data_IF_998742086542
#
_entry.id   IF_998742086542
#
_cell.length_a   1.000
_cell.length_b   1.000
_cell.length_c   1.000
_cell.angle_alpha   90.00
_cell.angle_beta   90.00
_cell.angle_gamma   90.00
#
_symmetry.space_group_name_H-M   'P 1'
#
loop_
_entity.id
_entity.type
_entity.pdbx_description
1 polymer ?
#
# COMPACT_ATOMS: atom_id res chain seq x y z
N UNK A 1 -16.40 12.63 -7.18
CA UNK A 1 -16.16 14.06 -6.73
C UNK A 1 -14.50 13.90 -5.98
N UNK A 2 -13.61 14.24 -6.43
CA UNK A 2 -11.79 13.73 -6.39
C UNK A 2 -11.37 15.09 -5.38
N UNK A 3 -11.02 14.99 -4.20
CA UNK A 3 -10.37 15.65 -3.20
C UNK A 3 -9.11 16.67 -4.04
N UNK A 4 -9.34 18.11 -3.71
CA UNK A 4 -8.57 19.06 -4.71
C UNK A 4 -7.05 18.74 -3.81
N UNK A 5 -6.65 18.17 -3.65
CA UNK A 5 -4.75 17.90 -3.08
C UNK A 5 -4.29 17.13 -4.48
N UNK A 6 -3.98 17.80 -5.02
CA UNK A 6 -2.09 16.86 -5.72
C UNK A 6 -1.30 16.25 -5.37
N UNK A 7 -1.87 15.35 -4.17
CA UNK A 7 -0.59 13.96 -4.03
C UNK A 7 -0.73 13.72 -5.07
N UNK A 8 0.80 13.78 -5.76
CA UNK A 8 1.63 12.68 -6.12
C UNK A 8 2.14 11.56 -5.42
N UNK A 9 1.80 10.31 -5.44
CA UNK A 9 1.65 9.20 -4.75
C UNK A 9 2.72 9.06 -3.93
N UNK A 10 4.09 9.57 -4.72
CA UNK A 10 5.50 9.35 -3.72
C UNK A 10 5.48 10.67 -2.82
N UNK A 11 4.70 11.77 -2.89
CA UNK A 11 4.90 12.98 -1.75
C UNK A 11 3.87 12.34 -0.04
N UNK A 12 2.78 11.42 -0.58
CA UNK A 12 2.07 10.39 0.54
C UNK A 12 3.27 9.62 1.05
N UNK A 13 3.59 8.48 0.35
CA UNK A 13 5.16 8.27 0.77
C UNK A 13 6.02 8.35 1.45
N UNK A 14 6.59 9.74 1.32
CA UNK A 14 7.74 10.68 1.68
C UNK A 14 7.30 11.33 2.67
N UNK A 15 5.96 11.82 3.02
CA UNK A 15 5.03 12.73 4.40
C UNK A 15 5.02 11.64 5.39
N UNK A 16 4.95 10.42 5.28
CA UNK A 16 4.73 9.09 5.91
C UNK A 16 6.17 8.68 6.49
N UNK A 17 6.77 8.60 5.45
CA UNK A 17 8.12 8.24 6.11
C UNK A 17 9.01 9.16 6.84
N UNK A 18 8.92 10.91 6.38
CA UNK A 18 9.22 12.13 6.94
C UNK A 18 8.46 12.19 8.32
N UNK A 19 7.50 11.70 8.57
CA UNK A 19 6.79 11.78 9.97
C UNK A 19 7.44 10.87 11.18
N UNK A 20 8.05 9.22 10.38
CA UNK A 20 8.75 8.72 11.40
C UNK A 20 10.54 8.43 12.06
N UNK A 21 11.00 10.33 11.30
CA UNK A 21 12.03 10.37 11.89
C UNK A 21 12.34 10.58 13.61
N UNK A 22 11.03 10.62 14.22
CA UNK A 22 10.88 10.73 15.36
C UNK A 22 10.84 9.68 16.42
N UNK A 23 10.09 8.31 15.85
CA UNK A 23 9.76 6.97 16.88
C UNK A 23 10.88 5.74 16.42
N UNK A 24 11.55 5.33 17.29
CA UNK A 24 11.48 4.02 17.64
C UNK A 24 10.67 2.65 17.10
N UNK A 25 9.93 2.92 15.72
CA UNK A 25 8.84 1.86 15.81
C UNK A 25 9.58 1.03 14.28
N UNK A 26 9.41 0.30 14.50
CA UNK A 26 9.70 -0.53 12.52
C UNK A 26 8.37 -0.33 12.54
N UNK A 27 8.28 0.46 10.77
CA UNK A 27 6.54 0.63 9.87
C UNK A 27 6.87 -0.65 9.30
N UNK A 28 6.05 -1.07 8.52
CA UNK A 28 5.75 -2.09 7.19
C UNK A 28 5.03 -1.45 6.27
N UNK A 29 5.24 -0.80 5.17
CA UNK A 29 4.51 -0.20 4.67
C UNK A 29 3.54 -1.53 3.72
N UNK A 30 2.62 -0.84 3.11
CA UNK A 30 1.15 -1.85 2.61
C UNK A 30 0.69 -0.78 1.74
N UNK A 31 1.13 -0.95 0.19
CA UNK A 31 0.92 -0.35 -1.10
C UNK A 31 -0.19 -1.29 -1.61
N UNK A 32 -1.79 -0.43 -2.12
CA UNK A 32 -2.50 -1.34 -2.60
C UNK A 32 -2.61 -0.34 -4.33
N UNK A 33 -2.82 -1.02 -5.16
CA UNK A 33 -2.82 0.08 -6.75
C UNK A 33 -3.65 -0.60 -7.59
N UNK A 34 -4.63 -0.34 -8.81
CA UNK A 34 -5.36 -0.69 -9.77
C UNK A 34 -5.11 -0.66 -10.90
N UNK A 35 -4.24 0.42 -10.96
CA UNK A 35 -4.00 0.60 -12.55
C UNK A 35 -2.23 0.51 -13.03
N UNK A 36 -1.84 0.84 -14.27
CA UNK A 36 -0.32 0.96 -14.53
C UNK A 36 0.72 1.89 -14.22
N UNK A 37 0.21 3.21 -13.09
CA UNK A 37 0.87 4.22 -12.60
C UNK A 37 1.12 3.81 -11.04
N UNK A 38 0.77 2.70 -10.69
CA UNK A 38 1.41 2.03 -9.43
C UNK A 38 2.41 0.92 -9.79
N UNK A 39 2.49 1.04 -10.81
CA UNK A 39 3.64 -0.58 -11.19
C UNK A 39 5.40 -0.26 -10.96
N UNK A 40 5.36 1.57 -10.59
CA UNK A 40 6.13 2.19 -10.87
C UNK A 40 6.46 2.06 -9.07
N UNK A 41 5.41 1.59 -8.52
CA UNK A 41 5.66 2.27 -7.06
C UNK A 41 5.67 0.41 -6.02
N UNK A 42 5.14 -0.46 -6.98
CA UNK A 42 5.42 -1.86 -6.78
C UNK A 42 6.96 -1.91 -6.99
N UNK A 43 7.28 -1.73 -8.06
CA UNK A 43 9.24 -2.14 -8.13
C UNK A 43 9.65 -1.20 -6.95
N UNK A 44 9.79 -0.02 -6.38
CA UNK A 44 10.47 0.49 -5.57
C UNK A 44 10.13 0.25 -4.23
N UNK A 45 8.70 -0.17 -3.82
CA UNK A 45 8.57 -1.24 -2.66
C UNK A 45 8.81 -2.88 -2.86
N UNK A 46 9.41 -3.32 -3.65
CA UNK A 46 9.78 -4.70 -3.81
C UNK A 46 10.76 -4.91 -2.59
N UNK A 47 10.74 -5.70 -1.78
CA UNK A 47 11.55 -6.36 -0.33
C UNK A 47 11.46 -5.76 0.38
N UNK A 48 10.32 -4.00 0.52
CA UNK A 48 10.57 -3.15 1.66
C UNK A 48 8.79 -3.19 1.88
N UNK A 49 8.23 -3.83 1.57
CA UNK A 49 6.94 -3.44 2.24
C UNK A 49 5.63 -4.54 1.34
N UNK A 50 4.45 -4.53 1.74
CA UNK A 50 3.66 -5.47 0.63
C UNK A 50 3.37 -4.60 -0.39
N UNK A 51 3.03 -5.14 -1.36
CA UNK A 51 2.32 -4.67 -2.51
C UNK A 51 1.36 -5.47 -2.73
N UNK A 52 0.04 -4.83 -3.79
CA UNK A 52 -0.76 -5.98 -3.20
C UNK A 52 -1.61 -4.83 -4.79
N UNK A 53 -1.85 -5.66 -5.93
CA UNK A 53 -2.18 -5.51 -6.83
C UNK A 53 -4.04 -5.35 -6.80
N UNK A 54 -5.17 -4.08 -7.45
CA UNK A 54 -6.56 -4.45 -7.16
C UNK A 54 -6.83 -4.47 -8.55
N UNK A 55 -7.14 -5.59 -8.57
CA UNK A 55 -7.28 -6.18 -10.20
C UNK A 55 -7.51 -7.97 -10.31
N UNK A 56 -8.51 -8.27 -11.39
CA UNK A 56 -8.08 -9.79 -11.60
C UNK A 56 -6.79 -9.99 -12.16
N UNK A 57 -6.33 -11.41 -11.25
CA UNK A 57 -5.20 -11.91 -11.60
C UNK A 57 -4.71 -12.23 -12.68
N UNK A 58 -5.43 -12.19 -13.81
CA UNK A 58 -4.69 -12.10 -15.13
C UNK A 58 -3.97 -10.99 -15.43
N UNK A 59 -3.43 -9.81 -14.92
CA UNK A 59 -3.09 -8.82 -15.00
C UNK A 59 -1.48 -8.48 -15.01
N UNK A 60 -0.65 -8.76 -16.19
CA UNK A 60 1.29 -8.44 -15.45
C UNK A 60 1.12 -7.59 -14.50
N UNK A 61 1.53 -7.78 -13.46
CA UNK A 61 1.59 -6.87 -12.30
C UNK A 61 3.33 -7.42 -11.47
N UNK A 62 3.92 -5.80 -10.95
CA UNK A 62 4.89 -6.42 -10.38
C UNK A 62 4.70 -6.20 -8.64
N UNK A 63 3.49 -5.96 -8.47
CA UNK A 63 3.06 -6.50 -7.12
C UNK A 63 3.21 -7.92 -6.74
N UNK A 64 3.42 -7.90 -5.44
CA UNK A 64 3.60 -9.62 -4.90
C UNK A 64 1.79 -10.20 -4.75
N UNK A 65 1.13 -9.46 -4.16
CA UNK A 65 0.10 -10.23 -3.83
C UNK A 65 -1.24 -9.33 -4.93
N UNK A 66 -2.29 -10.07 -4.82
CA UNK A 66 -3.25 -9.31 -5.75
C UNK A 66 -4.73 -9.65 -5.02
N UNK A 67 -5.57 -8.79 -4.90
CA UNK A 67 -7.07 -8.78 -4.77
C UNK A 67 -8.06 -8.26 -5.70
N UNK A 68 -9.59 -9.12 -6.12
CA UNK A 68 -10.21 -9.18 -7.44
C UNK A 68 -10.48 -7.66 -7.53
N UNK A 69 -11.17 -7.03 -6.18
CA UNK A 69 -11.82 -6.09 -6.39
C UNK A 69 -12.28 -5.00 -5.06
N UNK A 70 -12.64 -4.02 -4.89
CA UNK A 70 -12.79 -3.47 -3.79
C UNK A 70 -13.56 -3.62 -2.44
N UNK A 71 -14.11 -4.93 -2.82
CA UNK A 71 -14.74 -5.66 -1.52
C UNK A 71 -13.82 -6.27 -0.91
N UNK A 72 -13.11 -7.18 -1.74
CA UNK A 72 -11.97 -7.59 -0.95
C UNK A 72 -10.50 -6.64 -0.23
N UNK A 73 -10.29 -5.36 -0.83
CA UNK A 73 -9.63 -4.55 -0.39
C UNK A 73 -10.09 -4.48 0.71
N UNK A 74 -11.82 -4.06 1.23
CA UNK A 74 -12.21 -4.27 2.16
C UNK A 74 -12.09 -4.83 3.54
N UNK A 75 -12.18 -6.06 2.67
CA UNK A 75 -12.04 -7.72 3.73
C UNK A 75 -10.60 -7.75 3.90
N UNK A 76 -9.84 -7.36 3.37
CA UNK A 76 -8.11 -7.31 3.65
C UNK A 76 -8.01 -6.02 4.88
N UNK A 77 -8.61 -5.06 4.33
CA UNK A 77 -8.18 -3.94 5.71
C UNK A 77 -8.99 -4.14 7.17
N UNK A 78 -10.60 -4.81 7.01
CA UNK A 78 -10.91 -5.44 8.01
C UNK A 78 -10.06 -6.37 9.06
N UNK A 79 -9.02 -6.98 8.12
CA UNK A 79 -8.51 -8.52 8.97
C UNK A 79 -7.18 -7.79 9.73
N UNK A 80 -6.57 -6.82 9.00
CA UNK A 80 -5.45 -5.99 8.71
C UNK A 80 -5.86 -5.31 10.28
N UNK A 81 -6.76 -4.18 10.43
CA UNK A 81 -7.39 -4.24 11.75
C UNK A 81 -7.35 -4.93 13.01
N UNK A 82 -7.61 -6.11 12.83
CA UNK A 82 -7.65 -7.37 13.87
C UNK A 82 -6.04 -7.67 14.39
N UNK A 83 -5.28 -7.77 13.29
CA UNK A 83 -3.98 -7.91 13.66
C UNK A 83 -3.38 -7.03 15.00
N UNK A 84 -2.95 -7.60 16.19
CA UNK A 84 -2.56 -7.08 17.45
C UNK A 84 -1.23 -6.30 17.22
N UNK A 85 -1.26 -5.36 17.74
CA UNK A 85 0.07 -4.90 17.88
C UNK A 85 1.38 -5.65 18.41
N UNK A 86 1.98 -6.29 17.71
CA UNK A 86 3.20 -6.75 18.21
C UNK A 86 4.12 -5.39 18.66
N UNK A 87 4.11 -5.07 19.87
CA UNK A 87 5.01 -4.40 20.97
C UNK A 87 5.10 -5.24 21.77
N UNK A 88 6.56 -6.12 21.57
CA UNK A 88 6.92 -6.62 22.96
C UNK A 88 8.38 -5.89 23.23
#
# INVERSE_FOLDING_TARGET
MRPPIKWDKGSLVDYLLKRKKNKRRRILPIYLGDDETDESAFKRLKKKGITIFVGGGNTVSNAEYYVRDTKEVLGFLKKLGQVPNFDS
#
